data_IF_887299423159
#
_entry.id   IF_887299423159
#
_cell.length_a   1.000
_cell.length_b   1.000
_cell.length_c   1.000
_cell.angle_alpha   90.00
_cell.angle_beta   90.00
_cell.angle_gamma   90.00
#
_symmetry.space_group_name_H-M   'P 1'
#
loop_
_entity.id
_entity.type
_entity.pdbx_description
1 polymer ?
#
# COMPACT_ATOMS: atom_id res chain seq x y z
N UNK A 1 -7.75 -17.22 -7.76
CA UNK A 1 -6.75 -18.05 -6.76
C UNK A 1 -6.06 -18.95 -8.04
N UNK A 2 -5.54 -19.90 -8.92
CA UNK A 2 -5.15 -20.22 -10.02
C UNK A 2 -5.04 -18.93 -11.08
N UNK A 3 -5.42 -18.04 -11.12
CA UNK A 3 -4.22 -17.47 -12.21
C UNK A 3 -4.06 -16.12 -11.56
N UNK A 4 -3.88 -15.64 -10.52
CA UNK A 4 -2.87 -14.87 -9.69
C UNK A 4 -2.01 -15.29 -9.59
N UNK A 5 -1.60 -17.18 -9.17
CA UNK A 5 0.04 -17.52 -9.77
C UNK A 5 0.79 -16.86 -11.19
N UNK A 6 -0.22 -17.28 -11.78
CA UNK A 6 0.58 -16.82 -13.39
C UNK A 6 1.18 -15.62 -13.47
N UNK A 7 1.10 -14.80 -12.31
CA UNK A 7 1.74 -13.02 -12.47
C UNK A 7 2.70 -13.36 -11.87
N UNK A 8 3.08 -14.27 -10.81
CA UNK A 8 3.97 -14.39 -9.73
C UNK A 8 5.06 -14.86 -10.40
N UNK A 9 4.83 -16.29 -11.82
CA UNK A 9 5.76 -16.82 -12.68
C UNK A 9 6.56 -16.21 -13.81
N UNK A 10 5.82 -14.65 -13.93
CA UNK A 10 6.62 -13.52 -15.12
C UNK A 10 7.88 -13.24 -14.44
N UNK A 11 9.15 -13.87 -14.91
CA UNK A 11 10.59 -13.31 -14.52
C UNK A 11 10.71 -12.19 -14.43
N UNK A 12 11.03 -11.38 -13.22
CA UNK A 12 11.49 -9.78 -12.74
C UNK A 12 13.10 -9.88 -13.57
N UNK A 13 13.65 -8.83 -14.34
CA UNK A 13 14.78 -8.74 -14.46
C UNK A 13 15.78 -8.09 -12.90
N UNK A 14 16.63 -8.11 -13.21
CA UNK A 14 17.51 -7.63 -12.58
C UNK A 14 17.71 -6.04 -12.12
N UNK A 15 17.23 -5.89 -10.59
CA UNK A 15 16.66 -4.79 -10.02
C UNK A 15 17.89 -3.36 -10.58
N UNK A 16 18.70 -3.80 -10.53
CA UNK A 16 19.93 -2.93 -11.07
C UNK A 16 19.85 -2.61 -12.47
N UNK A 17 18.89 -2.92 -13.24
CA UNK A 17 18.78 -2.72 -14.67
C UNK A 17 17.82 -1.54 -14.46
N UNK A 18 16.87 -1.13 -12.94
CA UNK A 18 16.08 -0.11 -12.82
C UNK A 18 14.67 -0.41 -13.03
N UNK A 19 13.92 0.66 -13.00
CA UNK A 19 12.51 0.42 -12.74
C UNK A 19 11.89 0.65 -13.96
N UNK A 20 12.46 1.41 -15.61
CA UNK A 20 12.32 1.23 -16.65
C UNK A 20 12.49 -0.59 -17.26
N UNK A 21 13.13 -1.42 -17.14
CA UNK A 21 13.65 -2.17 -17.15
C UNK A 21 12.25 -3.24 -16.98
N UNK A 22 11.84 -2.70 -15.67
CA UNK A 22 11.15 -4.05 -14.64
C UNK A 22 9.19 -3.47 -15.15
N UNK A 23 8.96 -3.85 -16.20
CA UNK A 23 7.60 -3.83 -16.32
C UNK A 23 6.84 -4.75 -15.77
N UNK A 24 7.36 -5.83 -16.08
CA UNK A 24 6.78 -7.16 -15.06
C UNK A 24 6.39 -6.40 -14.16
N UNK A 25 7.22 -6.02 -13.13
CA UNK A 25 6.94 -5.69 -11.47
C UNK A 25 5.67 -4.35 -11.37
N UNK A 26 6.04 -3.71 -12.36
CA UNK A 26 4.66 -3.01 -12.14
C UNK A 26 3.48 -3.09 -13.17
N UNK A 27 3.18 -4.03 -13.84
CA UNK A 27 2.00 -5.44 -13.89
C UNK A 27 1.45 -5.84 -12.24
N UNK A 28 2.53 -6.19 -11.70
CA UNK A 28 2.07 -6.79 -10.33
C UNK A 28 1.34 -5.82 -9.61
N UNK A 29 1.97 -4.90 -9.30
CA UNK A 29 2.41 -4.25 -8.53
C UNK A 29 0.53 -3.39 -8.93
N UNK A 30 0.16 -2.97 -10.00
CA UNK A 30 -1.17 -2.30 -10.56
C UNK A 30 -2.16 -3.60 -9.85
N UNK A 31 -1.91 -4.77 -10.11
CA UNK A 31 -2.62 -5.58 -10.28
C UNK A 31 -3.22 -5.72 -8.68
N UNK A 32 -2.11 -5.75 -7.90
CA UNK A 32 -2.44 -5.97 -6.29
C UNK A 32 -2.86 -4.71 -5.66
N UNK A 33 -2.56 -3.65 -6.22
CA UNK A 33 -2.75 -2.48 -5.75
C UNK A 33 -4.74 -2.43 -5.98
N UNK A 34 -5.11 -2.55 -6.90
CA UNK A 34 -6.30 -2.71 -7.88
C UNK A 34 -6.99 -3.80 -6.97
N UNK A 35 -6.73 -4.65 -7.09
CA UNK A 35 -7.21 -5.77 -5.54
C UNK A 35 -7.64 -5.42 -4.75
N UNK A 36 -6.84 -5.00 -3.48
CA UNK A 36 -6.07 -4.23 -2.04
C UNK A 36 -7.56 -3.37 -1.92
N UNK A 37 -7.40 -2.37 -3.12
CA UNK A 37 -8.42 -0.93 -3.22
C UNK A 37 -9.94 -1.66 -3.45
N UNK A 38 -9.80 -2.24 -4.01
CA UNK A 38 -11.28 -3.14 -4.52
C UNK A 38 -11.97 -3.73 -3.35
N UNK A 39 -10.99 -4.69 -2.68
CA UNK A 39 -11.41 -5.39 -1.30
C UNK A 39 -11.72 -4.43 -0.13
N UNK A 40 -11.05 -3.42 0.31
CA UNK A 40 -11.18 -2.71 1.48
C UNK A 40 -12.48 -1.41 1.17
N UNK A 41 -12.60 -1.41 -0.11
CA UNK A 41 -13.90 -0.05 -0.30
C UNK A 41 -15.11 -1.34 -0.35
N UNK A 42 -14.75 -2.26 -0.72
CA UNK A 42 -16.53 -3.19 -0.77
C UNK A 42 -16.60 -3.49 0.64
N UNK A 43 -15.47 -3.77 1.31
CA UNK A 43 -15.83 -4.34 2.85
C UNK A 43 -16.15 -2.47 4.06
N UNK A 44 -15.90 -1.60 3.36
CA UNK A 44 -16.23 -0.63 3.25
C UNK A 44 -17.78 -0.62 3.01
N UNK A 45 -18.32 -0.50 2.23
CA UNK A 45 -19.48 -0.92 1.56
C UNK A 45 -20.37 -1.69 2.32
N UNK A 46 -20.03 -2.66 2.88
CA UNK A 46 -20.48 -3.35 3.42
C UNK A 46 -21.07 -3.00 5.15
N UNK A 47 -20.41 -1.83 5.52
CA UNK A 47 -20.54 -1.25 6.64
C UNK A 47 -21.24 -0.41 6.77
N UNK A 48 -21.54 0.41 5.67
CA UNK A 48 -22.11 1.99 5.97
C UNK A 48 -23.82 1.73 5.73
N UNK A 49 -24.37 2.45 5.41
CA UNK A 49 -25.79 2.08 5.26
C UNK A 49 -26.07 2.20 3.68
N UNK A 50 -27.03 0.97 3.21
CA UNK A 50 -27.15 0.34 2.36
C UNK A 50 -27.50 1.55 0.90
N UNK A 51 -27.33 1.81 -0.41
CA UNK A 51 -26.88 2.64 -0.69
C UNK A 51 -26.25 3.53 -0.67
N UNK A 52 -25.17 3.92 0.40
CA UNK A 52 -24.40 5.11 0.71
C UNK A 52 -23.19 4.95 -0.59
N UNK A 53 -22.95 3.72 -1.04
CA UNK A 53 -21.72 3.62 -1.92
C UNK A 53 -22.19 2.75 -2.75
N UNK A 54 -21.98 3.09 -3.83
CA UNK A 54 -22.48 1.84 -5.06
C UNK A 54 -21.69 1.38 -5.87
N UNK A 55 -21.73 -0.10 -6.66
CA UNK A 55 -20.60 -1.34 -6.98
C UNK A 55 -19.82 -0.71 -8.02
N UNK A 56 -20.37 0.73 -8.57
CA UNK A 56 -19.93 1.70 -9.56
C UNK A 56 -18.74 2.77 -8.95
N UNK A 57 -19.12 3.28 -7.88
CA UNK A 57 -18.49 4.16 -6.99
C UNK A 57 -17.29 3.08 -6.07
N UNK A 58 -17.50 1.94 -5.82
CA UNK A 58 -16.22 0.93 -5.63
C UNK A 58 -15.38 0.73 -6.50
N UNK A 59 -15.59 0.59 -7.52
CA UNK A 59 -14.86 -0.01 -8.54
C UNK A 59 -14.25 1.54 -8.91
N UNK A 60 -15.20 2.88 -9.26
CA UNK A 60 -14.42 4.17 -9.79
C UNK A 60 -13.20 4.13 -8.71
N UNK A 61 -13.45 3.89 -7.77
CA UNK A 61 -12.77 4.37 -6.29
C UNK A 61 -11.46 4.20 -6.39
N UNK A 62 -11.67 3.08 -6.68
CA UNK A 62 -10.75 1.44 -6.58
C UNK A 62 -9.52 1.92 -7.60
N UNK A 63 -9.87 2.23 -8.87
CA UNK A 63 -9.18 2.18 -10.14
C UNK A 63 -8.69 4.14 -9.88
N UNK A 64 -9.31 4.55 -9.05
CA UNK A 64 -8.68 5.94 -9.07
C UNK A 64 -7.16 5.93 -7.60
N UNK A 65 -7.72 4.93 -7.07
CA UNK A 65 -6.92 4.69 -5.82
C UNK A 65 -5.77 4.04 -6.58
N UNK A 66 -5.39 2.76 -7.34
CA UNK A 66 -4.91 1.82 -7.82
C UNK A 66 -3.82 3.58 -8.84
N UNK A 67 -4.22 4.08 -9.56
CA UNK A 67 -3.41 4.98 -10.77
C UNK A 67 -2.51 6.01 -9.68
N UNK A 68 -3.29 6.48 -8.63
CA UNK A 68 -2.78 7.32 -7.83
C UNK A 68 -1.60 7.18 -6.88
N UNK A 69 -1.78 5.60 -6.59
CA UNK A 69 -0.71 4.66 -6.18
C UNK A 69 0.40 4.55 -6.69
N UNK A 70 0.23 4.10 -8.14
CA UNK A 70 1.32 3.73 -9.09
C UNK A 70 1.96 4.49 -9.28
N UNK A 71 1.61 5.85 -9.58
CA UNK A 71 1.87 6.93 -10.43
C UNK A 71 3.37 7.35 -9.24
N UNK A 72 2.48 7.60 -7.59
CA UNK A 72 3.34 7.75 -6.88
C UNK A 72 5.09 6.79 -6.57
N UNK A 73 4.63 5.32 -6.31
CA UNK A 73 5.36 4.57 -6.34
C UNK A 73 6.35 4.83 -7.86
N UNK A 74 5.84 5.13 -8.92
CA UNK A 74 6.76 5.30 -10.10
C UNK A 74 7.53 6.48 -9.56
N UNK A 75 6.97 7.90 -9.05
CA UNK A 75 7.69 8.83 -8.81
C UNK A 75 8.93 8.47 -7.40
N UNK A 76 8.94 8.04 -6.76
CA UNK A 76 9.29 7.62 -6.03
C UNK A 76 10.83 6.44 -6.27
N UNK A 77 10.05 5.53 -6.79
CA UNK A 77 11.49 5.21 -8.32
C UNK A 77 12.04 5.26 -9.01
N UNK A 78 11.97 6.53 -9.77
CA UNK A 78 12.54 7.43 -10.42
C UNK A 78 13.48 8.68 -9.82
N UNK A 79 12.90 9.24 -8.53
CA UNK A 79 13.49 10.10 -7.55
C UNK A 79 14.91 9.31 -6.58
N UNK A 80 14.68 8.25 -6.58
CA UNK A 80 15.47 7.20 -5.16
C UNK A 80 16.20 6.57 -5.59
N UNK A 81 15.72 4.98 -5.40
CA UNK A 81 16.42 3.80 -6.26
C UNK A 81 15.47 2.02 -6.31
N UNK A 82 15.32 1.75 -7.70
CA UNK A 82 14.41 1.17 -7.60
C UNK A 82 15.40 -0.37 -7.27
N UNK A 83 14.56 -1.60 -6.70
CA UNK A 83 13.52 -1.71 -6.13
C UNK A 83 13.57 -0.31 -4.95
N UNK A 84 12.20 0.07 -4.51
CA UNK A 84 12.10 1.63 -3.35
C UNK A 84 12.17 0.38 -2.25
N UNK A 85 13.34 0.62 -1.50
CA UNK A 85 13.62 0.07 -0.29
C UNK A 85 13.00 0.67 0.67
N UNK A 86 12.55 -0.20 1.82
CA UNK A 86 10.99 0.16 2.40
C UNK A 86 9.51 0.66 1.95
N UNK A 87 9.83 0.08 0.13
CA UNK A 87 8.35 0.62 -0.17
C UNK A 87 7.34 -0.09 0.83
N UNK A 88 6.97 -1.29 1.23
CA UNK A 88 5.90 -1.92 2.09
C UNK A 88 5.95 -0.93 3.10
N UNK A 89 6.58 -0.14 3.52
CA UNK A 89 6.36 0.89 5.16
C UNK A 89 6.53 2.08 4.35
N UNK A 90 7.07 2.35 3.11
CA UNK A 90 6.92 4.05 3.02
C UNK A 90 5.40 4.13 1.94
N UNK A 91 4.70 3.01 1.45
CA UNK A 91 4.07 3.33 0.81
C UNK A 91 2.85 2.99 1.15
N UNK A 92 2.56 2.16 2.01
CA UNK A 92 0.88 1.97 2.44
C UNK A 92 0.54 2.81 3.18
N UNK A 93 1.14 4.13 3.96
CA UNK A 93 0.83 4.97 4.71
C UNK A 93 0.10 5.65 3.69
N UNK A 94 0.57 6.25 2.75
CA UNK A 94 -0.28 7.13 1.39
C UNK A 94 -1.09 6.33 0.87
N UNK A 95 -0.87 4.86 0.63
CA UNK A 95 -1.60 4.15 0.05
C UNK A 95 -3.24 3.87 0.64
N UNK A 96 -3.28 4.35 2.21
CA UNK A 96 -4.37 3.90 2.86
C UNK A 96 -5.08 5.57 3.05
N UNK A 97 -4.42 6.66 2.76
CA UNK A 97 -4.68 7.80 3.05
C UNK A 97 -5.39 8.42 1.59
N UNK A 98 -5.06 7.60 0.45
CA UNK A 98 -5.74 7.46 -1.02
C UNK A 98 -6.60 6.63 -0.95
N UNK A 99 -6.73 5.89 -0.67
CA UNK A 99 -7.59 4.58 -0.70
C UNK A 99 -9.02 5.24 0.42
N UNK A 100 -8.74 5.82 1.49
CA UNK A 100 -9.86 6.74 2.70
C UNK A 100 -10.19 7.61 1.61
N UNK A 101 -9.70 8.73 0.84
CA UNK A 101 -9.91 9.73 -0.16
C UNK A 101 -10.73 9.42 -0.74
N UNK A 102 -10.73 8.42 -1.57
CA UNK A 102 -11.15 8.11 -3.07
C UNK A 102 -12.85 7.21 -2.15
N UNK A 103 -12.90 6.29 -1.32
CA UNK A 103 -13.94 5.97 -0.88
C UNK A 103 -14.39 7.31 -0.01
N UNK A 104 -14.43 8.16 0.33
CA UNK A 104 -14.98 9.22 1.06
C UNK A 104 -15.91 10.39 0.11
N UNK A 105 -15.13 10.69 -0.88
CA UNK A 105 -15.26 11.06 -2.19
C UNK A 105 -16.57 10.46 -2.90
N UNK A 106 -16.77 8.94 -2.80
CA UNK A 106 -17.54 8.43 -3.44
C UNK A 106 -18.95 8.15 -2.69
N UNK A 107 -18.24 8.14 -1.59
CA UNK A 107 -19.82 8.29 -0.77
C UNK A 107 -20.47 9.89 -0.81
N UNK A 108 -19.71 10.57 -0.63
CA UNK A 108 -20.31 12.36 -1.32
C UNK A 108 -20.03 12.84 0.69
N UNK A 109 -19.08 13.98 0.84
CA UNK A 109 -18.97 14.38 1.70
C UNK A 109 -20.21 14.93 2.53
N UNK A 110 -21.35 15.58 2.01
CA UNK A 110 -23.05 15.70 2.24
C UNK A 110 -23.64 14.64 2.87
N UNK A 111 -23.39 13.58 2.74
CA UNK A 111 -23.87 12.30 3.36
C UNK A 111 -22.77 11.89 4.86
N UNK A 112 -21.68 12.41 5.01
CA UNK A 112 -20.98 11.97 5.77
C UNK A 112 -20.95 13.18 7.13
N UNK A 113 -21.17 14.20 6.29
CA UNK A 113 -21.36 15.25 7.41
C UNK A 113 -22.93 14.75 7.99
N UNK A 114 -24.03 14.75 7.38
CA UNK A 114 -25.13 14.08 7.66
C UNK A 114 -25.87 13.28 8.62
N UNK A 115 -24.12 12.38 8.64
CA UNK A 115 -24.19 10.94 9.34
C UNK A 115 -23.38 10.91 10.61
N UNK A 116 -23.31 11.14 12.05
CA UNK A 116 -22.38 11.19 12.72
C UNK A 116 -21.72 9.57 12.70
N UNK A 117 -22.29 8.62 12.75
CA UNK A 117 -22.33 7.63 13.27
C UNK A 117 -21.43 7.19 11.80
N UNK A 118 -21.49 7.38 10.49
CA UNK A 118 -20.60 7.13 9.52
C UNK A 118 -19.50 7.77 9.80
N UNK A 119 -19.14 9.40 10.23
CA UNK A 119 -17.71 9.61 10.29
C UNK A 119 -16.99 8.51 11.77
N UNK A 120 -17.99 8.46 12.70
CA UNK A 120 -17.04 7.89 13.78
C UNK A 120 -16.80 6.24 13.29
N UNK A 121 -17.59 5.40 12.68
CA UNK A 121 -17.09 4.40 12.01
C UNK A 121 -15.52 4.43 10.99
N UNK A 122 -15.71 5.71 9.90
CA UNK A 122 -14.53 6.14 9.23
C UNK A 122 -13.21 6.49 10.03
N UNK A 123 -13.26 7.00 10.80
CA UNK A 123 -12.53 7.69 12.02
C UNK A 123 -12.08 6.15 12.67
N UNK A 124 -12.95 4.76 13.13
CA UNK A 124 -12.44 4.21 13.45
C UNK A 124 -11.85 3.15 12.79
N UNK A 125 -12.24 2.51 11.20
CA UNK A 125 -11.44 2.29 10.47
C UNK A 125 -10.09 2.65 9.96
N UNK A 126 -9.59 4.03 9.90
CA UNK A 126 -8.45 4.94 9.45
C UNK A 126 -7.91 4.23 11.21
N UNK A 127 -8.05 4.65 11.90
CA UNK A 127 -7.42 4.07 13.18
C UNK A 127 -6.76 2.76 13.20
N UNK A 128 -7.36 1.88 13.19
CA UNK A 128 -7.25 0.37 13.32
C UNK A 128 -6.18 0.44 11.87
N UNK A 129 -6.16 0.91 10.77
CA UNK A 129 -5.38 0.80 9.88
C UNK A 129 -3.94 1.53 10.19
N UNK A 130 -4.07 2.90 10.69
CA UNK A 130 -3.17 3.46 11.65
C UNK A 130 -2.10 2.47 12.54
N UNK A 131 -2.77 2.06 13.63
CA UNK A 131 -1.99 1.73 14.56
C UNK A 131 -1.81 0.35 14.21
N UNK A 132 -2.33 -0.36 13.58
CA UNK A 132 -1.87 -2.11 12.50
C UNK A 132 -0.05 -1.41 11.92
N UNK A 133 -0.25 -0.70 11.16
CA UNK A 133 0.94 -0.69 10.28
C UNK A 133 2.16 -0.15 11.46
N UNK A 134 1.72 0.49 12.10
CA UNK A 134 2.65 1.01 13.11
C UNK A 134 4.32 -0.01 14.34
N UNK A 135 3.73 -1.64 13.89
CA UNK A 135 4.08 -2.42 14.31
C UNK A 135 4.84 -2.97 13.09
N UNK A 136 4.41 -3.30 11.90
CA UNK A 136 5.20 -3.40 11.13
C UNK A 136 6.86 -2.62 10.70
N UNK A 137 6.31 -1.46 11.28
CA UNK A 137 7.54 -0.06 10.85
C UNK A 137 8.15 -0.49 12.34
N UNK A 138 7.65 -0.62 13.24
CA UNK A 138 8.46 -0.83 14.00
C UNK A 138 9.97 -2.26 14.51
N UNK A 139 8.96 -3.14 13.79
CA UNK A 139 9.75 -4.39 13.40
C UNK A 139 11.07 -4.48 12.60
N UNK A 140 10.24 -3.81 11.04
CA UNK A 140 11.25 -3.38 10.37
C UNK A 140 12.76 -2.39 10.66
N UNK A 141 12.37 -1.35 11.71
CA UNK A 141 13.38 -0.79 12.17
C UNK A 141 14.22 -1.40 13.24
N UNK A 142 14.00 -2.58 13.88
CA UNK A 142 14.55 -3.25 14.57
C UNK A 142 15.45 -4.30 13.49
N UNK A 143 15.21 -4.63 12.79
CA UNK A 143 15.90 -5.78 12.25
C UNK A 143 16.94 -4.73 11.56
N UNK A 144 16.65 -3.97 10.56
CA UNK A 144 17.92 -2.72 10.11
C UNK A 144 18.88 -2.82 11.38
N UNK A 145 18.63 -2.46 12.57
CA UNK A 145 19.43 -2.50 13.71
C UNK A 145 20.13 -3.02 14.10
N UNK A 146 19.36 -4.25 14.41
CA UNK A 146 20.11 -6.06 14.86
C UNK A 146 21.00 -5.55 13.34
N UNK A 147 20.59 -5.96 11.91
CA UNK A 147 21.15 -6.04 11.15
C UNK A 147 22.68 -5.51 11.16
N UNK A 148 22.44 -4.01 10.79
CA UNK A 148 23.78 -3.85 11.37
C UNK A 148 24.40 -3.26 12.08
N UNK A 149 24.27 -3.74 13.27
CA UNK A 149 25.32 -3.93 15.08
C UNK A 149 25.56 -5.66 14.49
N UNK A 150 24.89 -6.50 14.25
CA UNK A 150 25.24 -8.03 13.24
C UNK A 150 26.84 -7.49 12.71
N UNK A 151 26.66 -6.85 11.25
CA UNK A 151 27.62 -6.62 10.40
C UNK A 151 29.15 -5.62 11.20
N UNK A 152 28.83 -5.20 11.68
CA UNK A 152 29.83 -4.23 12.99
C UNK A 152 30.56 -5.08 13.56
N UNK A 153 29.96 -6.28 14.55
CA UNK A 153 30.66 -7.34 14.95
C UNK A 153 31.34 -7.77 13.93
N UNK A 154 31.01 -8.64 13.05
CA UNK A 154 32.07 -9.34 12.11
C UNK A 154 33.29 -8.75 11.90
N UNK A 155 33.24 -7.70 11.27
CA UNK A 155 33.87 -6.81 10.70
C UNK A 155 35.45 -6.33 12.00
N UNK A 156 34.84 -6.10 13.25
CA UNK A 156 35.88 -6.00 14.18
C UNK A 156 36.55 -7.42 14.93
N UNK A 157 35.69 -8.73 14.20
CA UNK A 157 36.84 -10.06 14.19
C UNK A 157 37.78 -9.58 13.38
N UNK A 158 37.77 -9.62 12.23
CA UNK A 158 38.67 -9.42 11.43
C UNK A 158 39.45 -8.72 11.07
N UNK A 159 39.31 -7.42 11.69
CA UNK A 159 40.50 -6.70 12.00
C UNK A 159 41.35 -7.09 13.04
N UNK A 160 41.21 -8.08 14.12
CA UNK A 160 41.63 -8.70 15.07
C UNK A 160 42.20 -9.70 14.96
N UNK A 161 42.74 -10.29 13.37
CA UNK A 161 43.50 -11.70 13.12
C UNK A 161 44.63 -10.97 12.19
#
# INVERSE_FOLDING_TARGET
LVKTQLIDCIPLRDPSEGWKANYAFWIRDVFDAFLISFGGISQTQSMVVAGALTNTGVFMSSLATTVVYVLLTLGVAAMWRFPVPFGLIFLVRPFVIIITTFAMLSIGPRTIANSPVISTQLKAFAWVIVSGNGLSTLYCSFLSTVGLTGRSAVLGEGVRN
#
